data_IF_604278811873
#
_entry.id   IF_604278811873
#
_cell.length_a   1.000
_cell.length_b   1.000
_cell.length_c   1.000
_cell.angle_alpha   90.00
_cell.angle_beta   90.00
_cell.angle_gamma   90.00
#
_symmetry.space_group_name_H-M   'P 1'
#
loop_
_entity.id
_entity.type
_entity.pdbx_description
1 polymer ?
#
# COMPACT_ATOMS: atom_id res chain seq x y z
N UNK A 1 22.74 -15.97 -10.24
CA UNK A 1 22.10 -14.34 -9.69
C UNK A 1 20.45 -14.98 -9.57
N UNK A 2 20.10 -14.71 -7.96
CA UNK A 2 18.65 -14.80 -7.92
C UNK A 2 18.20 -13.63 -8.41
N UNK A 3 18.01 -12.93 -8.91
CA UNK A 3 17.73 -11.49 -9.39
C UNK A 3 16.26 -12.78 -10.78
N UNK A 4 17.06 -13.15 -11.50
CA UNK A 4 15.96 -14.01 -12.83
C UNK A 4 15.19 -15.04 -12.46
N UNK A 5 14.03 -14.96 -12.46
CA UNK A 5 13.05 -16.20 -12.25
C UNK A 5 13.82 -17.19 -13.07
N UNK A 6 13.39 -18.63 -12.58
CA UNK A 6 13.59 -19.74 -12.88
C UNK A 6 12.39 -20.32 -14.24
N UNK A 7 11.65 -19.95 -14.34
CA UNK A 7 10.78 -19.79 -15.62
C UNK A 7 10.30 -18.73 -15.90
N UNK A 8 9.20 -18.25 -17.16
CA UNK A 8 8.56 -17.22 -17.78
C UNK A 8 7.62 -16.77 -16.64
N UNK A 9 7.26 -15.28 -16.31
CA UNK A 9 6.24 -15.16 -15.42
C UNK A 9 5.20 -14.47 -16.35
N UNK A 10 4.08 -14.97 -16.37
CA UNK A 10 3.10 -13.91 -17.42
C UNK A 10 2.85 -12.73 -16.31
N UNK A 11 3.45 -11.53 -16.74
CA UNK A 11 2.83 -10.12 -15.89
C UNK A 11 1.85 -9.57 -16.17
N UNK A 12 1.42 -9.58 -18.13
CA UNK A 12 0.12 -9.09 -18.05
C UNK A 12 -1.25 -10.00 -17.54
N UNK A 13 -2.72 -8.78 -17.65
CA UNK A 13 -3.69 -9.44 -17.36
C UNK A 13 -4.18 -10.90 -18.45
N UNK A 14 -4.61 -12.17 -17.56
CA UNK A 14 -4.96 -13.49 -18.58
C UNK A 14 -5.74 -13.44 -19.86
N UNK A 15 -6.54 -12.70 -19.91
CA UNK A 15 -6.91 -12.10 -21.47
C UNK A 15 -6.17 -11.80 -22.36
N UNK A 16 -4.36 -11.63 -22.30
CA UNK A 16 -3.60 -10.73 -23.09
C UNK A 16 -2.84 -11.80 -23.21
N UNK A 17 -3.30 -13.28 -22.92
CA UNK A 17 -2.87 -14.29 -23.00
C UNK A 17 -3.83 -15.47 -23.72
N UNK A 18 -4.34 -15.07 -24.54
CA UNK A 18 -5.66 -15.36 -25.42
C UNK A 18 -5.23 -14.93 -26.97
N UNK A 19 -5.40 -15.97 -27.72
CA UNK A 19 -5.35 -15.56 -28.94
C UNK A 19 -6.93 -14.34 -29.50
N UNK A 20 -6.64 -13.77 -30.18
CA UNK A 20 -7.64 -12.73 -30.90
C UNK A 20 -7.69 -12.78 -32.10
N UNK A 21 -8.62 -12.79 -33.10
CA UNK A 21 -9.04 -12.66 -34.06
C UNK A 21 -8.09 -11.14 -35.10
N UNK A 22 -7.33 -11.34 -35.76
CA UNK A 22 -7.15 -9.93 -36.36
C UNK A 22 -5.54 -9.50 -35.10
N UNK A 23 -5.35 -10.14 -34.64
CA UNK A 23 -4.40 -9.53 -33.62
C UNK A 23 -2.91 -10.32 -33.36
N UNK A 24 -1.83 -9.73 -33.78
CA UNK A 24 -0.66 -10.76 -33.62
C UNK A 24 -0.40 -11.20 -32.19
N UNK A 25 -0.06 -12.66 -32.19
CA UNK A 25 -0.02 -13.20 -30.73
C UNK A 25 1.64 -13.93 -30.33
N UNK A 26 2.09 -13.60 -29.59
CA UNK A 26 3.51 -13.67 -28.70
C UNK A 26 2.90 -15.16 -27.85
N UNK A 27 3.75 -16.15 -28.10
CA UNK A 27 3.67 -17.57 -26.86
C UNK A 27 4.35 -17.16 -25.83
N UNK A 28 5.31 -16.27 -25.73
CA UNK A 28 5.48 -16.16 -24.07
C UNK A 28 5.19 -14.38 -23.71
N UNK A 29 5.11 -13.71 -24.49
CA UNK A 29 4.52 -12.14 -24.42
C UNK A 29 2.84 -12.00 -24.17
N UNK A 30 2.28 -12.64 -25.14
CA UNK A 30 0.70 -12.57 -25.59
C UNK A 30 0.37 -11.91 -26.54
N UNK A 31 -0.99 -11.21 -26.89
CA UNK A 31 -1.69 -9.98 -27.49
C UNK A 31 -0.36 -8.94 -27.93
N UNK A 32 -0.01 -9.22 -29.05
CA UNK A 32 1.06 -7.76 -29.54
C UNK A 32 -0.07 -6.93 -29.81
N UNK A 33 -0.83 -5.69 -29.24
CA UNK A 33 -1.41 -4.88 -29.33
C UNK A 33 -0.78 -3.73 -30.49
N UNK A 34 -1.44 -3.52 -31.54
CA UNK A 34 -0.91 -2.73 -32.67
C UNK A 34 -1.57 -1.08 -32.17
N UNK A 35 -0.31 -0.40 -32.98
CA UNK A 35 -0.03 0.82 -32.01
C UNK A 35 0.45 1.48 -33.73
N UNK A 36 -0.21 2.60 -34.25
CA UNK A 36 0.01 3.40 -35.65
C UNK A 36 1.77 3.93 -35.49
N UNK A 37 1.99 4.09 -36.19
CA UNK A 37 3.38 4.67 -36.51
C UNK A 37 4.79 3.39 -35.94
N UNK A 38 4.65 2.31 -35.21
CA UNK A 38 5.23 1.22 -35.02
C UNK A 38 5.42 -0.02 -35.16
N UNK A 39 6.29 -0.65 -35.64
CA UNK A 39 6.39 -1.81 -36.40
C UNK A 39 6.43 -3.00 -35.15
N UNK A 40 6.09 -4.20 -35.54
CA UNK A 40 5.83 -5.57 -34.65
C UNK A 40 7.04 -5.74 -33.50
N UNK A 41 8.44 -5.26 -34.23
CA UNK A 41 9.63 -6.00 -33.47
C UNK A 41 9.58 -4.34 -32.31
N UNK A 42 9.37 -3.64 -32.79
CA UNK A 42 8.94 -2.01 -31.59
C UNK A 42 8.66 -2.73 -30.14
N UNK A 43 7.31 -2.93 -31.14
CA UNK A 43 6.39 -3.42 -29.98
C UNK A 43 6.52 -4.66 -29.10
N UNK A 44 7.32 -5.48 -29.98
CA UNK A 44 7.98 -6.91 -29.02
C UNK A 44 9.06 -6.07 -27.92
N UNK A 45 9.77 -5.39 -28.27
CA UNK A 45 10.95 -4.82 -27.79
C UNK A 45 10.39 -4.31 -27.01
N UNK A 46 9.27 -3.50 -26.65
CA UNK A 46 8.89 -2.14 -25.75
C UNK A 46 7.84 -3.65 -24.57
N UNK A 47 7.11 -4.87 -24.79
CA UNK A 47 6.79 -5.67 -23.79
C UNK A 47 8.06 -6.13 -22.58
N UNK A 48 9.14 -6.25 -24.04
CA UNK A 48 9.72 -7.03 -23.01
C UNK A 48 11.42 -6.01 -22.00
N UNK A 49 10.97 -4.72 -22.41
CA UNK A 49 11.71 -3.73 -21.90
C UNK A 49 10.42 -3.29 -20.79
N UNK A 50 9.36 -3.09 -20.55
CA UNK A 50 8.12 -2.85 -19.87
C UNK A 50 7.12 -3.94 -19.68
N UNK A 51 7.68 -4.96 -19.17
CA UNK A 51 6.74 -6.29 -18.92
C UNK A 51 5.63 -5.97 -18.15
N UNK A 52 5.28 -5.02 -17.04
CA UNK A 52 4.76 -5.26 -16.06
C UNK A 52 4.28 -3.78 -15.76
N UNK A 53 2.63 -3.24 -15.58
CA UNK A 53 2.41 -1.97 -15.01
C UNK A 53 1.94 -1.47 -13.99
N UNK A 54 1.89 -1.30 -12.67
CA UNK A 54 1.58 -0.86 -11.69
C UNK A 54 1.30 0.79 -11.03
N UNK A 55 -0.01 0.65 -10.61
CA UNK A 55 -0.11 1.74 -10.17
C UNK A 55 -0.03 3.25 -11.20
N UNK A 56 -0.12 3.51 -12.44
CA UNK A 56 0.86 4.78 -13.03
C UNK A 56 -0.05 5.79 -12.95
N UNK A 57 0.70 6.99 -12.45
CA UNK A 57 -0.82 8.26 -12.32
C UNK A 57 -0.27 9.16 -12.75
N UNK A 58 -0.34 10.70 -13.14
CA UNK A 58 -0.07 11.91 -13.79
C UNK A 58 -0.89 12.84 -12.80
N UNK A 59 -0.44 14.23 -13.09
CA UNK A 59 -0.77 15.19 -11.91
C UNK A 59 -1.35 16.07 -13.32
N UNK A 60 -2.39 16.90 -13.24
CA UNK A 60 -3.24 17.65 -14.12
C UNK A 60 -3.71 18.31 -13.13
N UNK A 61 -3.68 19.77 -13.35
CA UNK A 61 -3.95 20.94 -12.74
C UNK A 61 -3.88 20.99 -10.98
N UNK A 62 -2.45 19.89 -10.69
CA UNK A 62 -2.13 20.07 -9.27
C UNK A 62 -3.21 18.71 -8.65
N UNK A 63 -3.88 17.99 -9.17
CA UNK A 63 -4.43 16.72 -9.09
C UNK A 63 -3.86 15.80 -9.26
N UNK A 64 -3.29 14.45 -8.72
CA UNK A 64 -2.99 13.21 -9.12
C UNK A 64 -4.26 12.21 -9.60
N UNK A 65 -4.25 12.23 -10.99
CA UNK A 65 -5.05 10.96 -11.22
C UNK A 65 -4.62 10.07 -12.01
N UNK A 66 -5.74 8.98 -12.07
CA UNK A 66 -5.12 7.32 -12.79
C UNK A 66 -4.32 7.58 -14.40
N UNK A 67 -3.26 7.09 -14.55
CA UNK A 67 -2.58 7.41 -15.64
C UNK A 67 -3.47 6.53 -16.64
N UNK A 68 -4.23 5.81 -16.31
CA UNK A 68 -4.72 4.32 -17.09
C UNK A 68 -6.25 4.68 -17.82
N UNK A 69 -6.79 6.27 -16.98
CA UNK A 69 -8.04 6.58 -17.66
C UNK A 69 -7.95 7.75 -18.50
N UNK A 70 -7.03 8.27 -19.17
CA UNK A 70 -6.49 9.14 -19.57
C UNK A 70 -5.78 9.24 -20.48
N UNK A 71 -5.64 9.65 -21.96
CA UNK A 71 -4.89 9.83 -23.51
C UNK A 71 -5.01 10.93 -23.97
N UNK A 72 -3.16 11.51 -23.81
CA UNK A 72 -3.02 12.34 -24.32
C UNK A 72 -2.91 12.29 -25.84
N UNK A 73 -3.84 12.91 -26.90
CA UNK A 73 -3.42 12.65 -28.29
C UNK A 73 -3.60 14.66 -28.76
N UNK A 74 -2.46 14.82 -29.39
CA UNK A 74 -1.71 16.47 -29.95
C UNK A 74 -1.97 17.01 -28.90
N UNK A 75 -1.38 16.71 -27.84
CA UNK A 75 -1.15 18.33 -26.67
C UNK A 75 -2.68 17.98 -25.34
N UNK A 76 -3.77 17.35 -25.86
CA UNK A 76 -5.24 17.39 -25.36
C UNK A 76 -5.01 16.25 -24.63
N UNK A 77 -5.69 16.79 -23.31
CA UNK A 77 -5.61 15.04 -22.23
C UNK A 77 -7.66 14.74 -22.73
N UNK A 78 -7.75 13.67 -23.21
CA UNK A 78 -9.06 12.78 -23.01
C UNK A 78 -9.28 11.94 -22.52
N UNK A 79 -10.27 11.46 -21.78
CA UNK A 79 -10.60 10.33 -21.04
C UNK A 79 -10.58 9.24 -22.66
N UNK A 80 -10.09 8.13 -21.85
CA UNK A 80 -9.61 6.79 -23.24
C UNK A 80 -11.34 6.64 -23.56
N UNK A 81 -12.08 6.42 -23.03
CA UNK A 81 -13.23 5.88 -23.38
C UNK A 81 -14.40 6.67 -24.21
N UNK A 82 -14.34 7.99 -23.78
CA UNK A 82 -14.58 8.97 -24.79
C UNK A 82 -14.52 9.49 -26.69
N UNK A 83 -13.18 9.04 -26.12
CA UNK A 83 -12.41 9.10 -27.67
C UNK A 83 -11.54 7.30 -28.20
N UNK A 84 -12.11 6.64 -27.70
CA UNK A 84 -11.73 5.31 -28.01
C UNK A 84 -12.02 4.66 -29.62
N UNK A 85 -13.40 5.01 -29.67
CA UNK A 85 -13.91 4.23 -30.81
C UNK A 85 -13.37 5.56 -32.34
N UNK A 86 -12.79 6.55 -32.04
CA UNK A 86 -12.12 7.36 -32.58
C UNK A 86 -10.79 7.27 -33.53
N UNK A 87 -10.29 6.49 -32.12
CA UNK A 87 -8.67 5.88 -32.85
C UNK A 87 -8.55 4.80 -33.44
N UNK A 88 -7.35 5.00 -34.60
CA UNK A 88 -7.65 3.59 -35.81
C UNK A 88 -7.32 2.56 -35.52
N UNK A 89 -6.92 2.06 -34.13
CA UNK A 89 -6.35 0.48 -33.85
C UNK A 89 -7.74 0.17 -32.95
N UNK A 90 -8.29 1.05 -32.47
CA UNK A 90 -9.83 0.37 -31.36
C UNK A 90 -10.54 -0.33 -32.54
N UNK A 91 -10.75 -0.32 -33.67
CA UNK A 91 -11.34 -1.08 -34.73
C UNK A 91 -11.14 -2.50 -34.56
N UNK A 92 -9.56 -3.21 -33.97
CA UNK A 92 -9.48 -4.25 -33.94
C UNK A 92 -8.93 -4.74 -32.48
N UNK A 93 -8.70 -3.83 -31.57
CA UNK A 93 -8.48 -4.54 -30.31
C UNK A 93 -9.98 -4.34 -29.42
N UNK A 94 -9.80 -5.26 -28.84
CA UNK A 94 -11.19 -5.41 -27.89
C UNK A 94 -11.27 -4.25 -26.37
N UNK A 95 -12.72 -3.78 -26.63
CA UNK A 95 -13.04 -3.24 -26.21
C UNK A 95 -13.50 -3.15 -24.26
N UNK A 96 -12.14 -4.01 -23.99
CA UNK A 96 -12.09 -3.67 -22.53
C UNK A 96 -11.49 -3.33 -21.60
N UNK A 97 -11.38 -2.91 -20.30
CA UNK A 97 -10.48 -2.43 -19.35
C UNK A 97 -9.13 -2.73 -19.51
N UNK A 98 -8.97 -3.89 -19.77
CA UNK A 98 -7.37 -4.69 -19.71
C UNK A 98 -6.63 -4.22 -21.16
N UNK A 99 -7.70 -4.28 -22.07
CA UNK A 99 -6.54 -3.76 -23.64
C UNK A 99 -6.76 -2.47 -23.53
N UNK A 100 -7.37 -1.55 -23.15
CA UNK A 100 -7.52 -0.12 -22.96
C UNK A 100 -6.36 0.55 -22.23
N UNK A 101 -6.01 -0.27 -21.00
CA UNK A 101 -5.19 -0.37 -20.45
C UNK A 101 -3.47 -0.12 -20.91
N UNK A 102 -3.97 -1.59 -21.32
CA UNK A 102 -2.08 -1.87 -21.47
C UNK A 102 -2.14 -1.14 -23.19
N UNK A 103 -3.05 -0.64 -24.05
CA UNK A 103 -2.99 -0.11 -25.63
C UNK A 103 -2.26 1.22 -24.60
N UNK A 104 -2.93 2.26 -23.74
CA UNK A 104 -2.50 3.03 -23.37
C UNK A 104 -1.37 3.60 -22.73
N UNK A 105 -1.16 2.91 -21.77
CA UNK A 105 0.73 2.91 -21.56
C UNK A 105 1.75 2.21 -22.40
N UNK A 106 1.27 1.29 -23.60
CA UNK A 106 2.00 1.05 -24.36
C UNK A 106 2.59 2.14 -25.26
N UNK A 107 1.21 2.81 -26.14
CA UNK A 107 1.46 3.98 -27.07
C UNK A 107 2.33 4.96 -25.81
N UNK A 108 2.10 5.83 -24.89
CA UNK A 108 2.46 6.87 -24.14
C UNK A 108 4.50 5.90 -24.01
N UNK A 109 4.68 5.21 -23.77
CA UNK A 109 5.67 4.81 -23.80
C UNK A 109 7.05 4.63 -25.06
N UNK A 110 6.03 4.06 -25.82
CA UNK A 110 6.64 4.03 -27.38
C UNK A 110 7.10 5.55 -27.82
N UNK A 111 5.74 6.68 -27.19
CA UNK A 111 6.14 7.73 -28.12
C UNK A 111 7.35 8.67 -26.84
N UNK A 112 7.09 8.61 -25.66
CA UNK A 112 8.24 8.89 -24.66
C UNK A 112 9.59 8.59 -25.08
N UNK A 113 9.63 7.45 -25.82
CA UNK A 113 11.19 6.39 -25.60
C UNK A 113 11.94 6.85 -27.19
N UNK A 114 10.45 7.26 -28.14
CA UNK A 114 11.26 8.07 -29.35
C UNK A 114 11.15 9.33 -29.19
N UNK A 115 11.19 9.91 -27.93
CA UNK A 115 11.35 11.47 -27.98
C UNK A 115 10.39 12.49 -28.09
N UNK A 116 8.90 12.09 -27.90
CA UNK A 116 8.05 12.90 -28.22
C UNK A 116 7.57 13.60 -26.49
N UNK A 117 7.59 14.80 -26.54
CA UNK A 117 7.28 15.75 -25.54
C UNK A 117 5.99 15.27 -25.08
N UNK A 118 5.42 14.48 -24.12
CA UNK A 118 4.25 14.95 -23.62
C UNK A 118 3.99 15.90 -22.44
N UNK A 119 2.75 16.90 -22.82
CA UNK A 119 2.01 17.72 -21.69
C UNK A 119 1.62 17.07 -20.76
N UNK A 120 1.27 16.22 -20.48
CA UNK A 120 0.96 15.57 -18.99
C UNK A 120 1.48 14.22 -19.08
N UNK A 121 2.94 14.18 -18.77
CA UNK A 121 3.36 13.12 -18.64
C UNK A 121 3.36 11.74 -17.21
N UNK A 122 3.64 10.71 -17.45
CA UNK A 122 3.58 10.17 -16.42
C UNK A 122 4.45 10.90 -14.71
N UNK A 123 3.53 10.57 -14.15
CA UNK A 123 4.32 11.34 -12.64
C UNK A 123 5.52 9.75 -12.19
N UNK A 124 6.85 10.56 -12.13
CA UNK A 124 7.84 9.51 -11.72
C UNK A 124 8.44 9.08 -12.90
N UNK A 125 9.48 8.71 -12.74
CA UNK A 125 10.16 7.70 -13.50
C UNK A 125 9.84 6.05 -13.86
N UNK A 126 9.64 5.41 -14.88
CA UNK A 126 9.33 4.09 -15.64
C UNK A 126 10.40 3.57 -16.51
N UNK A 127 11.84 3.44 -16.04
CA UNK A 127 12.87 2.79 -16.75
C UNK A 127 12.67 1.20 -16.63
N UNK A 128 13.23 1.05 -18.07
CA UNK A 128 13.07 -0.32 -19.11
C UNK A 128 13.57 -1.25 -17.90
N UNK A 129 13.10 -2.59 -17.59
CA UNK A 129 13.55 -3.81 -17.27
C UNK A 129 13.14 -3.50 -15.75
N UNK A 130 12.29 -3.01 -15.13
CA UNK A 130 11.94 -2.65 -13.71
C UNK A 130 11.19 -3.77 -13.19
N UNK A 131 11.10 -5.05 -13.98
CA UNK A 131 11.05 -6.32 -13.21
C UNK A 131 11.32 -7.56 -14.73
N UNK A 132 12.49 -8.08 -13.95
CA UNK A 132 12.91 -9.50 -15.03
C UNK A 132 11.85 -10.56 -15.13
N UNK A 133 11.51 -10.90 -16.00
CA UNK A 133 9.85 -11.83 -15.44
C UNK A 133 10.19 -13.52 -16.69
N UNK A 134 11.05 -13.51 -17.13
CA UNK A 134 12.16 -14.69 -17.50
C UNK A 134 13.21 -15.15 -17.12
N UNK A 135 13.57 -16.24 -17.06
CA UNK A 135 15.43 -16.86 -16.84
C UNK A 135 16.11 -16.28 -18.21
N UNK A 136 17.38 -15.98 -17.29
CA UNK A 136 18.22 -15.55 -18.18
C UNK A 136 18.74 -15.72 -19.29
N UNK A 137 18.36 -16.99 -20.26
CA UNK A 137 18.92 -17.34 -21.37
C UNK A 137 17.75 -16.78 -21.86
N UNK A 138 16.37 -16.08 -21.59
CA UNK A 138 15.16 -15.80 -22.57
C UNK A 138 15.78 -14.17 -22.87
N UNK A 139 16.64 -12.98 -21.91
CA UNK A 139 16.87 -12.23 -22.42
C UNK A 139 18.36 -12.14 -23.85
N UNK A 140 18.93 -13.11 -23.26
CA UNK A 140 20.42 -13.84 -24.40
C UNK A 140 19.58 -13.57 -25.80
N UNK A 141 18.57 -14.65 -25.43
CA UNK A 141 17.68 -15.26 -27.17
C UNK A 141 17.31 -14.04 -27.48
N UNK A 142 16.80 -13.23 -27.12
CA UNK A 142 15.98 -12.07 -27.35
C UNK A 142 16.80 -10.66 -27.37
N UNK A 143 18.08 -11.11 -27.40
CA UNK A 143 19.37 -9.76 -27.25
C UNK A 143 19.25 -8.66 -26.61
N UNK A 144 18.69 -8.63 -25.75
CA UNK A 144 18.45 -7.82 -24.16
C UNK A 144 19.96 -7.15 -23.78
N UNK A 145 21.27 -7.82 -24.26
CA UNK A 145 21.89 -7.16 -23.64
C UNK A 145 22.73 -8.30 -22.42
N UNK A 146 23.87 -7.62 -22.22
CA UNK A 146 24.87 -8.79 -21.53
C UNK A 146 23.97 -8.86 -20.11
N UNK A 147 23.61 -10.25 -19.01
CA UNK A 147 22.54 -10.15 -17.69
C UNK A 147 23.40 -10.17 -16.56
N UNK A 148 24.39 -9.36 -16.62
CA UNK A 148 24.76 -8.73 -15.29
C UNK A 148 24.47 -7.44 -15.53
N UNK A 149 24.91 -6.81 -16.43
CA UNK A 149 24.11 -5.31 -16.69
C UNK A 149 22.40 -5.29 -16.80
N UNK A 150 22.01 -6.25 -17.05
CA UNK A 150 20.71 -5.83 -17.16
C UNK A 150 19.59 -6.22 -15.69
N UNK A 151 20.75 -6.93 -15.24
CA UNK A 151 20.73 -7.35 -13.52
C UNK A 151 19.94 -6.34 -13.04
N UNK A 152 21.53 -5.13 -12.92
CA UNK A 152 22.02 -3.64 -12.30
C UNK A 152 21.17 -2.84 -12.81
N UNK A 153 20.46 -2.90 -14.26
CA UNK A 153 19.53 -1.82 -14.29
C UNK A 153 18.52 -2.36 -14.14
N UNK A 154 17.70 -3.44 -13.39
CA UNK A 154 16.81 -3.73 -12.86
C UNK A 154 16.99 -3.19 -11.63
N UNK A 155 17.99 -3.42 -10.83
CA UNK A 155 17.70 -3.07 -9.42
C UNK A 155 17.75 -1.18 -9.57
N UNK A 156 18.82 -0.72 -10.63
CA UNK A 156 18.53 0.83 -10.61
C UNK A 156 16.75 1.44 -10.85
N UNK A 157 16.34 0.31 -12.14
CA UNK A 157 15.05 0.92 -12.41
C UNK A 157 13.79 0.90 -11.15
N UNK A 158 14.42 -0.33 -10.49
CA UNK A 158 12.95 -0.39 -9.21
C UNK A 158 13.33 0.51 -8.25
N UNK A 159 14.82 0.85 -7.96
CA UNK A 159 15.02 2.20 -7.02
C UNK A 159 14.62 3.13 -6.83
N UNK A 160 14.77 3.53 -8.61
CA UNK A 160 14.12 5.15 -8.96
C UNK A 160 13.23 4.92 -9.34
N UNK A 161 12.33 4.09 -9.55
CA UNK A 161 10.62 3.80 -9.89
C UNK A 161 10.15 4.01 -8.71
N UNK A 162 10.60 4.03 -7.34
CA UNK A 162 10.14 3.44 -5.83
C UNK A 162 10.10 5.18 -5.42
N UNK A 163 12.02 5.54 -5.68
CA UNK A 163 12.03 6.81 -5.38
C UNK A 163 11.44 8.22 -6.00
N UNK A 164 11.20 7.87 -7.15
CA UNK A 164 10.67 9.33 -7.88
C UNK A 164 9.25 9.34 -7.62
N UNK A 165 8.18 8.20 -6.79
CA UNK A 165 6.60 7.97 -6.86
C UNK A 165 7.10 8.55 -5.56
N UNK A 166 7.69 8.33 -4.45
CA UNK A 166 8.02 8.63 -3.03
C UNK A 166 7.42 10.42 -2.89
N UNK A 167 6.41 10.85 -2.14
CA UNK A 167 5.98 11.89 -1.64
C UNK A 167 7.29 12.44 -0.81
N UNK A 168 7.60 12.03 0.00
CA UNK A 168 8.37 12.64 1.44
C UNK A 168 9.98 12.89 0.27
N UNK A 169 10.62 12.07 -0.73
CA UNK A 169 11.42 12.37 -1.33
C UNK A 169 11.30 13.04 -2.56
N UNK A 170 10.44 13.05 -3.31
CA UNK A 170 9.93 14.22 -3.74
C UNK A 170 9.72 15.99 -2.90
N UNK A 171 9.51 15.73 -1.99
CA UNK A 171 9.48 17.49 -1.24
C UNK A 171 10.51 17.54 -1.06
N UNK A 172 11.95 16.36 -0.70
CA UNK A 172 13.12 16.30 -0.06
C UNK A 172 14.09 17.26 -1.18
N UNK A 173 13.81 16.34 -3.01
CA UNK A 173 14.40 17.24 -4.06
C UNK A 173 14.26 18.59 -4.16
N UNK A 174 13.25 19.12 -4.42
CA UNK A 174 12.72 20.68 -3.76
C UNK A 174 13.52 20.99 -2.71
N UNK A 175 13.56 20.31 -1.97
CA UNK A 175 14.31 21.28 -0.41
C UNK A 175 15.97 21.39 -0.84
N UNK A 176 16.32 19.99 -1.34
CA UNK A 176 18.04 19.98 -1.87
C UNK A 176 18.70 21.10 -3.23
N UNK A 177 17.35 21.34 -4.08
CA UNK A 177 17.36 22.66 -4.92
C UNK A 177 17.06 23.86 -3.95
N UNK A 178 16.97 23.77 -2.86
CA UNK A 178 16.70 24.76 -2.06
C UNK A 178 18.10 25.34 -0.98
N UNK A 179 19.37 24.42 -1.04
CA UNK A 179 20.35 24.33 -0.58
C UNK A 179 20.39 23.36 0.69
N UNK A 180 19.33 22.77 1.46
CA UNK A 180 19.61 21.85 2.22
C UNK A 180 20.34 20.41 2.03
N UNK A 181 21.34 20.29 2.74
CA UNK A 181 22.69 19.30 2.47
C UNK A 181 21.82 17.77 2.86
N UNK A 182 22.37 16.73 2.12
CA UNK A 182 22.30 15.96 2.03
C UNK A 182 23.26 15.08 3.26
N UNK A 183 22.36 14.65 4.69
CA UNK A 183 23.02 13.74 6.05
C UNK A 183 21.79 14.18 7.25
N UNK A 184 21.49 15.10 7.13
CA UNK A 184 20.47 15.50 8.20
C UNK A 184 18.93 15.27 8.06
N UNK A 185 18.79 14.46 7.53
CA UNK A 185 17.17 13.48 7.57
C UNK A 185 17.71 12.60 8.79
N UNK A 186 16.10 13.54 9.43
CA UNK A 186 15.09 12.78 9.61
C UNK A 186 14.02 11.87 9.10
N UNK A 187 14.07 11.11 8.42
CA UNK A 187 13.38 9.63 8.30
C UNK A 187 12.90 9.51 9.33
N UNK A 188 11.31 9.88 9.39
CA UNK A 188 10.73 9.40 10.55
C UNK A 188 10.69 7.97 11.18
N UNK A 189 11.45 6.90 9.39
CA UNK A 189 11.77 5.03 9.98
C UNK A 189 13.15 5.24 10.32
N UNK A 190 13.81 5.94 10.44
CA UNK A 190 15.23 6.12 10.35
C UNK A 190 15.38 4.87 11.21
N UNK A 191 15.02 5.45 12.27
CA UNK A 191 15.06 4.76 14.07
C UNK A 191 14.72 3.28 13.88
N UNK A 192 13.45 2.78 13.01
CA UNK A 192 13.01 1.47 12.64
C UNK A 192 13.77 0.60 11.70
N UNK A 193 14.44 1.61 10.50
CA UNK A 193 15.10 0.62 9.56
C UNK A 193 15.54 -0.40 9.58
N UNK A 194 15.38 -1.60 9.58
CA UNK A 194 16.04 -2.17 9.83
C UNK A 194 16.95 -2.90 8.70
N UNK A 195 17.51 -2.29 7.35
CA UNK A 195 18.14 -2.24 6.74
C UNK A 195 19.51 -1.18 6.57
N UNK A 196 20.80 -2.29 6.51
CA UNK A 196 21.81 -2.34 6.64
C UNK A 196 22.27 -1.16 6.27
N UNK A 197 21.82 -0.66 4.97
CA UNK A 197 21.80 0.25 3.89
C UNK A 197 20.86 1.06 3.26
N UNK A 198 20.09 1.94 3.74
CA UNK A 198 18.88 2.78 3.28
C UNK A 198 19.28 3.51 2.04
N UNK A 199 18.94 3.09 0.95
CA UNK A 199 18.46 3.73 -0.21
C UNK A 199 17.39 4.00 -0.61
N UNK A 200 16.26 4.28 0.07
CA UNK A 200 15.00 5.26 0.58
C UNK A 200 14.07 4.46 -0.55
N UNK A 201 14.24 3.47 -1.30
CA UNK A 201 13.33 3.10 -2.22
C UNK A 201 12.63 2.27 -1.66
N UNK A 202 11.89 2.57 -0.47
CA UNK A 202 10.29 2.14 0.07
C UNK A 202 9.19 2.82 -1.32
N UNK A 203 8.86 1.55 -1.57
CA UNK A 203 7.24 1.56 -2.46
C UNK A 203 7.32 3.22 -2.07
N UNK A 204 6.37 3.53 -3.16
CA UNK A 204 6.31 4.93 -3.32
C UNK A 204 4.58 4.69 -2.67
N UNK A 205 4.16 5.19 -1.73
CA UNK A 205 3.52 4.92 -0.51
C UNK A 205 3.29 3.57 0.02
N UNK A 206 4.58 3.21 0.44
CA UNK A 206 4.40 2.30 1.35
C UNK A 206 3.67 1.92 2.00
N UNK A 207 2.35 1.73 1.92
CA UNK A 207 1.15 1.84 2.05
C UNK A 207 1.41 2.85 3.11
N UNK A 208 2.01 4.26 3.22
CA UNK A 208 2.06 5.18 4.25
C UNK A 208 0.31 6.00 4.66
N UNK A 209 -0.01 6.40 3.38
CA UNK A 209 -1.12 7.28 3.79
C UNK A 209 -2.18 6.30 3.87
N UNK A 210 -2.32 4.92 3.63
CA UNK A 210 -3.30 3.68 3.64
C UNK A 210 -3.23 3.18 4.90
N UNK A 211 -2.21 2.96 5.41
CA UNK A 211 -1.59 2.35 6.91
C UNK A 211 -2.22 3.74 8.34
N UNK A 212 -1.78 4.68 7.59
CA UNK A 212 -2.13 5.96 8.41
C UNK A 212 -3.57 6.09 8.31
N UNK A 213 -4.10 6.37 7.41
CA UNK A 213 -5.76 6.64 7.12
C UNK A 213 -6.56 5.30 7.74
N UNK A 214 -5.80 3.51 7.37
CA UNK A 214 -6.61 2.80 8.05
C UNK A 214 -6.07 2.29 9.43
N UNK A 215 -5.55 3.60 10.13
CA UNK A 215 -5.40 3.46 11.92
C UNK A 215 -5.52 5.07 12.40
N UNK A 216 -6.29 5.70 11.06
CA UNK A 216 -7.09 7.07 11.23
C UNK A 216 -5.73 7.81 12.69
N UNK A 217 -4.89 7.79 11.60
CA UNK A 217 -3.52 8.54 11.80
C UNK A 217 -3.21 9.76 10.83
N UNK A 218 -2.94 10.55 11.00
CA UNK A 218 -2.33 11.78 9.81
C UNK A 218 -1.07 12.02 9.63
N UNK A 219 -0.35 12.44 8.51
CA UNK A 219 0.73 12.55 8.09
C UNK A 219 1.75 13.63 8.70
N UNK A 220 0.62 14.69 9.74
CA UNK A 220 0.93 15.56 10.77
C UNK A 220 0.51 15.34 11.82
N UNK A 221 1.06 14.36 12.60
CA UNK A 221 0.57 13.85 13.52
C UNK A 221 1.93 13.81 14.96
N UNK A 222 2.05 13.88 15.72
CA UNK A 222 3.06 14.27 17.12
C UNK A 222 3.62 12.80 17.02
N UNK A 223 3.16 11.51 16.52
CA UNK A 223 3.97 10.55 16.35
C UNK A 223 5.44 10.30 15.69
N UNK A 224 5.25 11.33 15.11
CA UNK A 224 6.78 11.31 14.04
C UNK A 224 7.80 12.09 14.77
N UNK A 225 7.54 12.89 15.78
CA UNK A 225 8.44 13.12 17.07
C UNK A 225 8.77 12.58 18.11
N UNK A 226 8.37 11.41 18.46
CA UNK A 226 8.52 10.23 19.77
C UNK A 226 10.17 10.05 20.02
N UNK A 227 10.52 10.44 20.91
CA UNK A 227 11.72 10.25 21.48
C UNK A 227 12.03 8.85 22.00
N UNK A 228 13.64 8.14 21.70
CA UNK A 228 13.80 7.28 21.45
C UNK A 228 13.41 6.14 22.53
N UNK A 229 13.56 6.75 24.26
CA UNK A 229 13.20 5.74 24.65
C UNK A 229 11.91 5.30 25.18
N UNK A 230 10.82 6.17 24.65
CA UNK A 230 9.39 5.75 24.42
C UNK A 230 9.42 4.37 23.98
N UNK A 231 10.05 4.58 22.65
CA UNK A 231 10.26 3.38 21.24
C UNK A 231 10.71 2.05 22.31
N UNK A 232 11.89 1.79 23.37
CA UNK A 232 12.01 1.01 23.94
C UNK A 232 11.04 0.68 25.05
N UNK A 233 10.18 1.60 25.61
CA UNK A 233 9.61 0.82 26.36
C UNK A 233 8.20 0.45 25.47
N UNK A 234 7.98 1.26 23.97
CA UNK A 234 6.46 0.64 23.18
C UNK A 234 7.03 -0.39 22.93
N UNK A 235 8.89 -0.92 22.53
CA UNK A 235 9.04 -2.13 21.84
C UNK A 235 9.13 -3.45 22.30
N UNK A 236 9.63 -2.96 23.92
CA UNK A 236 9.43 -4.05 25.30
C UNK A 236 7.74 -4.42 25.14
N UNK A 237 6.73 -3.54 25.12
CA UNK A 237 5.17 -4.09 25.33
C UNK A 237 5.13 -4.70 24.40
N UNK A 238 5.18 -4.53 23.12
CA UNK A 238 4.91 -5.47 22.01
C UNK A 238 5.11 -6.30 22.02
N UNK A 239 6.54 -6.71 22.98
CA UNK A 239 7.61 -8.10 23.17
C UNK A 239 7.08 -8.98 24.42
N UNK A 240 6.08 -8.02 25.25
CA UNK A 240 6.18 -8.84 26.39
C UNK A 240 5.22 -9.65 26.53
N UNK A 241 4.06 -9.79 25.54
CA UNK A 241 3.20 -10.76 25.74
C UNK A 241 2.25 -11.11 24.44
N UNK A 242 3.34 -11.76 23.76
CA UNK A 242 2.91 -12.23 22.31
C UNK A 242 1.84 -13.72 22.11
N UNK A 243 0.81 -12.91 21.39
CA UNK A 243 -0.05 -13.94 21.37
C UNK A 243 -1.25 -13.63 22.62
N UNK A 244 -0.92 -12.74 23.53
CA UNK A 244 -2.33 -12.61 24.76
C UNK A 244 -2.67 -11.00 23.94
N UNK A 245 -3.33 -10.59 25.26
CA UNK A 245 -3.79 -9.07 25.58
C UNK A 245 -2.77 -8.33 26.44
N UNK A 246 -3.11 -7.39 26.73
CA UNK A 246 -2.49 -6.35 27.22
C UNK A 246 -3.50 -4.92 27.47
N UNK A 247 -3.20 -3.84 28.85
CA UNK A 247 -3.88 -3.14 28.94
C UNK A 247 -2.67 -1.96 29.31
N UNK A 248 -2.80 -0.91 28.32
CA UNK A 248 -1.68 0.31 28.40
C UNK A 248 -2.18 1.60 28.88
N UNK A 249 -2.26 1.85 30.57
CA UNK A 249 -2.69 3.11 30.90
C UNK A 249 -2.16 4.33 30.81
N UNK A 250 -3.05 5.49 30.15
CA UNK A 250 -2.50 6.92 29.82
C UNK A 250 -3.70 7.41 30.25
N UNK A 251 -2.98 8.77 30.59
CA UNK A 251 -4.19 10.14 30.85
C UNK A 251 -4.56 10.72 29.24
N UNK A 252 -3.75 10.48 28.52
CA UNK A 252 -4.09 10.99 26.90
C UNK A 252 -3.96 9.86 26.11
N UNK A 253 -5.45 8.90 25.94
CA UNK A 253 -5.24 8.02 25.14
C UNK A 253 -5.31 7.61 23.98
N UNK A 254 -5.35 8.93 23.37
CA UNK A 254 -5.41 9.11 21.85
C UNK A 254 -4.07 9.15 21.03
N UNK A 255 -3.33 10.17 21.86
CA UNK A 255 -1.46 10.31 21.70
C UNK A 255 -1.01 8.78 21.77
N UNK A 256 -1.30 8.67 23.38
CA UNK A 256 -1.00 6.89 23.56
C UNK A 256 -1.24 5.56 22.15
N UNK A 257 -2.29 5.95 21.63
CA UNK A 257 -2.79 4.79 20.83
C UNK A 257 -2.11 5.02 19.97
N UNK A 258 -2.35 6.31 19.45
CA UNK A 258 -1.17 6.74 18.11
C UNK A 258 0.24 6.26 18.05
N UNK A 259 1.04 6.31 19.45
CA UNK A 259 2.44 5.51 19.39
C UNK A 259 2.29 4.62 18.90
N UNK A 260 1.72 3.72 20.05
CA UNK A 260 1.79 2.22 19.76
C UNK A 260 1.21 1.67 18.56
N UNK A 261 0.07 2.38 17.72
CA UNK A 261 0.08 1.49 16.64
C UNK A 261 1.35 2.06 15.63
N UNK A 262 1.88 3.08 15.74
CA UNK A 262 3.13 3.78 14.59
C UNK A 262 4.43 3.01 15.44
N UNK A 263 5.32 2.98 16.69
CA UNK A 263 5.62 1.36 16.92
C UNK A 263 5.70 0.48 16.14
N UNK A 264 4.17 -0.41 16.49
CA UNK A 264 3.37 -1.59 15.63
C UNK A 264 3.58 -1.81 14.40
N UNK A 265 3.65 -0.67 13.50
CA UNK A 265 3.74 -0.52 12.44
C UNK A 265 5.24 -0.52 11.91
N UNK A 266 5.86 -0.11 12.19
CA UNK A 266 7.41 -0.14 12.18
C UNK A 266 8.08 -1.33 12.68
N UNK A 267 7.61 -2.23 14.02
CA UNK A 267 8.07 -3.57 14.11
C UNK A 267 7.89 -4.67 12.96
N UNK A 268 6.31 -4.49 12.93
CA UNK A 268 5.87 -5.89 12.06
C UNK A 268 5.04 -5.50 10.99
N UNK A 269 5.36 -4.68 10.04
CA UNK A 269 4.91 -4.39 9.07
C UNK A 269 5.75 -5.30 8.03
N UNK A 270 5.92 -5.23 7.05
CA UNK A 270 7.11 -6.18 5.83
C UNK A 270 6.49 -5.58 4.50
N UNK A 271 5.98 -4.55 4.01
CA UNK A 271 5.44 -3.79 2.37
C UNK A 271 4.88 -4.50 2.08
N UNK A 272 3.58 -5.58 2.55
CA UNK A 272 2.51 -6.22 1.35
C UNK A 272 1.26 -5.70 1.68
N UNK A 273 0.40 -5.24 0.61
CA UNK A 273 -0.65 -4.36 0.78
C UNK A 273 -1.84 -4.85 1.28
N UNK A 274 -1.87 -6.61 1.45
CA UNK A 274 -2.45 -7.49 1.25
C UNK A 274 -3.06 -7.95 3.17
N UNK A 275 -1.96 -7.58 3.72
CA UNK A 275 -2.44 -8.42 4.68
C UNK A 275 -1.64 -6.81 6.11
N UNK A 276 -3.29 -6.56 6.48
CA UNK A 276 -3.59 -5.86 7.41
C UNK A 276 -2.66 -6.69 9.08
N UNK A 277 -0.96 -6.19 8.84
CA UNK A 277 -0.59 -6.60 10.16
C UNK A 277 -0.83 -5.89 11.42
N UNK A 278 -1.24 -4.81 11.30
CA UNK A 278 -1.64 -3.89 12.40
C UNK A 278 -2.87 -3.19 12.45
N UNK A 279 -3.86 -3.32 13.03
CA UNK A 279 -5.32 -2.46 13.09
C UNK A 279 -5.27 -2.03 14.21
N UNK A 280 -6.06 -0.60 14.40
CA UNK A 280 -6.47 0.23 15.18
C UNK A 280 -7.74 0.29 15.28
N UNK A 281 -8.56 -0.42 16.11
CA UNK A 281 -10.62 0.02 16.95
C UNK A 281 -10.69 1.18 17.63
N UNK A 282 -11.19 2.15 17.11
CA UNK A 282 -11.89 2.86 18.27
C UNK A 282 -12.96 1.88 18.60
N UNK A 283 -13.21 1.90 19.62
CA UNK A 283 -14.14 0.94 20.29
C UNK A 283 -15.20 2.09 20.14
N UNK A 284 -15.69 3.13 20.82
CA UNK A 284 -17.23 3.90 20.36
C UNK A 284 -17.60 4.23 19.14
N UNK A 285 -16.93 4.00 18.02
CA UNK A 285 -17.23 3.88 16.34
C UNK A 285 -17.99 2.71 16.33
N UNK A 286 -17.10 1.89 16.55
CA UNK A 286 -17.47 0.13 16.35
C UNK A 286 -18.35 -0.21 16.80
N UNK A 287 -18.70 0.64 18.02
CA UNK A 287 -20.11 -0.22 18.77
C UNK A 287 -21.16 0.66 17.90
N UNK A 288 -21.36 1.70 17.66
CA UNK A 288 -22.09 2.68 17.08
C UNK A 288 -22.56 1.84 15.74
N UNK A 289 -21.53 1.57 14.98
CA UNK A 289 -21.45 1.01 13.60
C UNK A 289 -22.39 -0.25 13.96
N UNK A 290 -21.89 -1.72 14.68
CA UNK A 290 -22.86 -2.76 15.51
C UNK A 290 -24.07 -2.57 15.32
N UNK A 291 -24.30 -1.34 16.06
CA UNK A 291 -25.50 -0.89 16.56
C UNK A 291 -27.00 -0.63 15.09
N UNK A 292 -26.11 0.24 14.75
CA UNK A 292 -26.53 0.76 13.17
C UNK A 292 -26.79 -0.25 12.51
N UNK A 293 -25.53 -1.34 12.17
CA UNK A 293 -25.81 -2.72 11.63
C UNK A 293 -27.08 -3.13 11.59
N UNK A 294 -27.37 -3.67 13.11
CA UNK A 294 -29.02 -3.74 12.96
C UNK A 294 -30.48 -3.98 12.57
N UNK A 295 -30.07 -2.29 11.78
CA UNK A 295 -31.27 -1.04 11.39
C UNK A 295 -31.17 -1.69 9.72
N UNK A 296 -30.04 -1.12 9.47
CA UNK A 296 -29.95 -1.62 7.70
C UNK A 296 -29.86 -2.80 7.28
N UNK A 297 -30.45 -2.83 5.88
CA UNK A 297 -30.45 -3.98 5.25
C UNK A 297 -29.43 -4.59 4.78
N UNK A 298 -28.65 -3.49 4.31
CA UNK A 298 -27.04 -4.16 3.76
C UNK A 298 -26.27 -3.86 4.43
N UNK A 299 -25.00 -4.48 4.46
CA UNK A 299 -24.16 -4.31 5.57
C UNK A 299 -23.27 -3.20 4.85
N UNK A 300 -22.62 -2.10 5.42
CA UNK A 300 -21.62 -1.17 4.55
C UNK A 300 -20.09 -2.00 4.48
N UNK A 301 -20.31 -2.08 3.21
CA UNK A 301 -18.53 -2.33 3.07
C UNK A 301 -17.37 -2.37 3.87
N UNK A 302 -17.40 -1.00 4.13
CA UNK A 302 -16.19 -0.62 5.30
C UNK A 302 -16.17 -1.04 6.73
N UNK A 303 -17.23 -1.54 7.46
CA UNK A 303 -17.60 -2.35 8.61
C UNK A 303 -17.55 -3.88 8.26
N UNK A 304 -17.80 -4.09 7.26
CA UNK A 304 -17.09 -5.88 6.61
C UNK A 304 -15.71 -5.97 6.33
N UNK A 305 -15.00 -4.72 6.20
CA UNK A 305 -13.52 -4.83 6.26
C UNK A 305 -12.85 -4.49 7.81
N UNK A 306 -13.49 -3.81 8.57
CA UNK A 306 -13.21 -3.69 9.52
C UNK A 306 -13.44 -4.91 10.78
N UNK A 307 -13.88 -5.47 10.53
CA UNK A 307 -14.47 -6.98 11.17
C UNK A 307 -13.38 -7.92 10.63
N UNK A 308 -13.21 -7.76 9.31
CA UNK A 308 -12.37 -8.68 9.23
C UNK A 308 -10.63 -8.31 9.38
N UNK A 309 -10.51 -6.93 9.45
CA UNK A 309 -9.38 -6.42 9.80
C UNK A 309 -8.86 -6.67 11.59
N UNK A 310 -10.21 -6.46 12.52
CA UNK A 310 -10.06 -7.06 13.79
C UNK A 310 -9.89 -8.57 13.83
N UNK A 311 -10.48 -9.49 13.41
CA UNK A 311 -10.45 -11.00 13.32
C UNK A 311 -9.01 -11.55 12.52
N UNK A 312 -8.12 -10.86 11.82
CA UNK A 312 -6.71 -11.07 11.28
C UNK A 312 -5.56 -10.41 11.54
N UNK A 313 -5.95 -9.03 12.11
CA UNK A 313 -4.36 -8.27 12.44
C UNK A 313 -3.72 -9.23 13.44
N UNK A 314 -2.73 -9.53 13.28
CA UNK A 314 -1.57 -9.66 13.95
C UNK A 314 -1.83 -8.79 15.69
N UNK A 315 -1.29 -7.65 15.24
CA UNK A 315 -2.05 -6.76 16.86
C UNK A 315 -3.04 -5.80 16.35
N UNK A 316 -3.80 -5.81 17.77
CA UNK A 316 -5.05 -4.88 17.18
C UNK A 316 -4.84 -4.30 18.34
N UNK A 317 -4.83 -2.47 18.53
CA UNK A 317 -4.77 -1.55 19.51
C UNK A 317 -6.26 -0.83 19.37
N UNK A 318 -7.11 -0.68 20.67
CA UNK A 318 -8.23 -0.66 21.23
C UNK A 318 -7.85 0.63 21.85
N UNK A 319 -8.65 1.47 21.55
CA UNK A 319 -8.61 3.06 21.84
C UNK A 319 -10.04 3.13 22.17
N UNK A 320 -10.47 4.59 22.90
CA UNK A 320 -11.86 5.52 23.63
C UNK A 320 -12.50 4.59 23.84
N UNK A 321 -11.99 3.45 24.55
CA UNK A 321 -13.30 2.83 25.86
C UNK A 321 -13.69 3.79 26.79
N UNK A 322 -12.88 5.02 27.06
CA UNK A 322 -13.44 5.88 27.95
C UNK A 322 -14.71 6.79 27.75
N UNK A 323 -14.43 7.06 26.19
CA UNK A 323 -16.16 7.25 25.31
C UNK A 323 -17.30 6.18 25.99
N UNK A 324 -16.95 5.25 25.94
CA UNK A 324 -18.02 4.18 26.03
C UNK A 324 -18.56 4.34 27.64
N UNK A 325 -20.10 4.35 27.66
CA UNK A 325 -20.79 4.02 28.98
C UNK A 325 -21.22 2.50 28.42
N UNK A 326 -20.21 1.85 29.48
CA UNK A 326 -20.34 0.68 29.80
C UNK A 326 -21.76 -0.16 30.26
N UNK A 327 -22.61 -0.82 29.41
CA UNK A 327 -23.76 -1.85 29.98
C UNK A 327 -23.21 -3.02 29.72
N UNK A 328 -23.92 -4.43 29.70
CA UNK A 328 -23.88 -5.12 29.40
C UNK A 328 -23.35 -5.65 28.28
N UNK A 329 -23.99 -5.16 26.99
CA UNK A 329 -23.84 -4.94 25.60
C UNK A 329 -22.12 -4.82 25.42
N UNK A 330 -22.03 -3.52 25.92
CA UNK A 330 -20.58 -2.97 24.83
C UNK A 330 -19.60 -3.62 26.22
N UNK A 331 -19.96 -4.19 27.41
CA UNK A 331 -18.98 -5.28 27.98
C UNK A 331 -18.83 -6.50 27.29
N UNK A 332 -19.71 -7.01 27.21
CA UNK A 332 -19.47 -8.65 26.59
C UNK A 332 -18.88 -8.11 25.04
N UNK A 333 -19.38 -7.30 24.47
CA UNK A 333 -18.40 -7.12 23.29
C UNK A 333 -16.71 -6.99 22.99
N UNK A 334 -16.61 -6.14 24.03
CA UNK A 334 -14.90 -5.78 24.41
C UNK A 334 -14.43 -7.29 24.63
N UNK A 335 -15.07 -8.03 25.83
CA UNK A 335 -14.55 -9.42 26.41
C UNK A 335 -14.49 -10.37 25.35
N UNK A 336 -15.61 -10.64 24.22
CA UNK A 336 -15.77 -11.33 23.37
C UNK A 336 -14.17 -11.41 22.17
N UNK A 337 -14.02 -10.13 21.97
CA UNK A 337 -12.97 -9.79 20.99
C UNK A 337 -12.05 -9.88 21.55
N UNK A 338 -11.34 -9.76 22.77
CA UNK A 338 -10.29 -10.46 23.34
C UNK A 338 -10.25 -11.76 23.60
N UNK A 339 -11.25 -12.91 24.06
CA UNK A 339 -11.61 -13.92 23.69
C UNK A 339 -11.22 -14.69 22.75
N UNK A 340 -11.80 -14.37 21.93
CA UNK A 340 -11.56 -14.64 20.17
C UNK A 340 -10.35 -14.48 19.80
N UNK A 341 -9.68 -13.49 19.89
CA UNK A 341 -7.86 -12.93 19.12
C UNK A 341 -6.95 -13.51 20.04
N UNK A 342 -7.04 -14.07 21.40
CA UNK A 342 -6.13 -15.03 22.35
C UNK A 342 -6.97 -16.30 21.76
N UNK A 343 -7.41 -16.83 21.49
CA UNK A 343 -7.86 -18.26 21.27
C UNK A 343 -7.18 -18.41 20.21
N UNK A 344 -7.23 -17.36 18.78
CA UNK A 344 -6.80 -17.27 17.55
C UNK A 344 -4.99 -16.93 17.59
N UNK A 345 -4.72 -16.81 18.73
CA UNK A 345 -3.24 -16.56 18.83
C UNK A 345 -2.76 -15.51 18.54
N UNK A 346 -3.73 -14.57 18.49
CA UNK A 346 -3.53 -12.80 18.02
C UNK A 346 -3.43 -11.85 18.95
N UNK A 347 -2.86 -11.31 18.78
CA UNK A 347 -1.90 -9.62 20.03
C UNK A 347 -3.17 -8.34 20.25
N UNK A 348 -3.47 -8.08 21.17
CA UNK A 348 -4.28 -6.77 21.82
C UNK A 348 -3.77 -6.17 22.29
N UNK A 349 -3.38 -5.08 22.66
CA UNK A 349 -3.74 -3.99 23.44
C UNK A 349 -4.99 -3.19 23.17
N UNK A 350 -5.20 -2.70 24.42
CA UNK A 350 -6.07 -1.94 25.12
C UNK A 350 -5.32 -0.84 25.63
N UNK A 351 -6.19 0.80 24.99
CA UNK A 351 -5.36 1.92 25.55
C UNK A 351 -6.41 2.73 26.72
N UNK A 352 -6.42 2.23 27.81
CA UNK A 352 -7.61 3.05 28.33
C UNK A 352 -6.70 3.94 29.38
N UNK A 353 -7.85 5.29 29.91
CA UNK A 353 -7.19 5.90 31.34
C UNK A 353 -6.81 5.00 32.17
N UNK A 354 -6.99 5.54 33.58
CA UNK A 354 -7.11 4.89 34.68
C UNK A 354 -8.55 3.87 34.85
N UNK A 355 -8.64 2.54 34.98
CA UNK A 355 -9.43 1.84 34.55
C UNK A 355 -10.74 2.06 35.59
N UNK A 356 -10.27 2.54 37.21
CA UNK A 356 -11.09 3.36 37.67
C UNK A 356 -12.02 4.25 37.32
N UNK A 357 -11.65 5.06 36.58
CA UNK A 357 -12.47 6.05 35.92
C UNK A 357 -13.71 5.89 34.90
N UNK A 358 -13.36 4.74 34.28
CA UNK A 358 -14.58 3.81 33.16
C UNK A 358 -16.08 4.23 34.14
N UNK A 359 -16.91 4.35 33.09
CA UNK A 359 -17.89 4.54 33.38
C UNK A 359 -18.63 3.19 32.88
N UNK A 360 -19.84 2.60 33.92
CA UNK A 360 -20.29 1.36 33.55
C UNK A 360 -21.37 0.93 34.36
N UNK A 361 -22.30 -0.15 34.18
CA UNK A 361 -22.90 -0.88 35.23
C UNK A 361 -23.35 -2.19 34.77
N UNK A 362 -23.55 -3.21 35.79
CA UNK A 362 -23.58 -4.10 35.41
C UNK A 362 -22.70 -5.66 35.54
N UNK A 363 -22.73 -6.85 35.55
CA UNK A 363 -22.00 -7.70 36.29
C UNK A 363 -21.11 -8.35 35.36
N UNK A 364 -21.35 -7.66 34.03
CA UNK A 364 -20.47 -7.86 32.64
C UNK A 364 -19.16 -6.93 32.79
N UNK A 365 -19.70 -5.47 33.25
CA UNK A 365 -18.53 -4.30 33.27
C UNK A 365 -18.06 -4.59 34.70
N UNK A 366 -18.09 -5.63 35.91
CA UNK A 366 -17.72 -5.54 36.73
C UNK A 366 -16.64 -6.65 36.20
N UNK A 367 -16.82 -7.27 35.45
CA UNK A 367 -16.05 -8.73 35.26
C UNK A 367 -15.11 -8.26 34.05
N UNK A 368 -15.13 -7.25 33.08
CA UNK A 368 -14.65 -6.89 32.44
C UNK A 368 -13.15 -5.95 32.91
N UNK A 369 -13.95 -4.93 33.97
CA UNK A 369 -12.90 -4.36 35.21
C UNK A 369 -11.83 -5.49 35.18
N UNK A 370 -12.44 -6.28 36.38
CA UNK A 370 -11.45 -7.13 36.71
C UNK A 370 -10.14 -8.21 35.60
N UNK A 371 -10.86 -8.89 34.63
CA UNK A 371 -10.04 -8.90 33.14
C UNK A 371 -9.06 -7.95 33.15
N UNK A 372 -9.32 -6.71 32.71
CA UNK A 372 -8.56 -5.39 32.13
C UNK A 372 -7.29 -5.41 33.23
N UNK A 373 -7.53 -5.55 34.77
CA UNK A 373 -6.96 -4.92 35.91
C UNK A 373 -5.70 -5.76 36.02
N UNK A 374 -5.89 -6.95 35.31
CA UNK A 374 -5.02 -8.11 35.89
C UNK A 374 -3.73 -8.06 34.97
N UNK A 375 -3.77 -7.40 33.82
CA UNK A 375 -2.87 -7.03 32.75
C UNK A 375 -2.32 -6.28 32.28
N UNK A 376 -2.18 -4.95 33.35
CA UNK A 376 -1.93 -3.72 32.91
C UNK A 376 -0.03 -4.12 32.91
N UNK A 377 0.49 -3.05 31.84
CA UNK A 377 1.59 -3.36 31.60
C UNK A 377 2.12 -1.63 32.08
N UNK A 378 3.00 -1.65 32.83
CA UNK A 378 3.23 -0.25 33.57
C UNK A 378 4.38 0.54 32.57
#
# INVERSE_FOLDING_TARGET
MKLYPNHLIHTRAAAMYERIDGIDYDEDLGVIIPINGYSHDELRENMIKYPHFYQLTRVVDGEEISFYENIEIDGVLHKTLEVWDSLPESKVIPKTAEFIKEYVVRRYLLERDNGVQHKYPLKGSLLPYITLFAPETYYIQNKCGDPVELAKQCVTARVDFFQSRNPYLARYKTALNKGIAYGTMDCPFKQYCRRTICDNSCPPLVEFSYLLERNKMSCNSSVFEIQPKMLSDVSEWLTAAPNSYSVVISPDTIDMASRLIYAAICTHWKGNCLRCAVYHLNFSEYLDDIQHSWSVKEMPEAFEYEQIFIAKAKLLVISNIDYVKFGDFQAQTLLNLIHTRKTNGLQTIIVSPNLNTLVGSGPFFERMKTVLTGVIIK
#
